data_IF_803231638008
#
_entry.id   IF_803231638008
#
_cell.length_a   1.000
_cell.length_b   1.000
_cell.length_c   1.000
_cell.angle_alpha   90.00
_cell.angle_beta   90.00
_cell.angle_gamma   90.00
#
_symmetry.space_group_name_H-M   'P 1'
#
loop_
_entity.id
_entity.type
_entity.pdbx_description
1 polymer ?
#
# COMPACT_ATOMS: atom_id res chain seq x y z
N UNK A 1 1.07 -25.12 -68.83
CA UNK A 1 0.10 -25.55 -67.93
C UNK A 1 0.22 -26.78 -67.59
N UNK A 2 0.02 -27.19 -66.10
CA UNK A 2 0.12 -28.14 -65.37
C UNK A 2 -0.51 -27.88 -63.87
N UNK A 3 -1.56 -27.89 -63.42
CA UNK A 3 -1.89 -28.25 -62.15
C UNK A 3 -1.10 -29.34 -61.16
N UNK A 4 -0.86 -28.53 -60.08
CA UNK A 4 -1.00 -28.72 -58.66
C UNK A 4 -1.76 -30.27 -57.84
N UNK A 5 -0.78 -30.65 -57.04
CA UNK A 5 -1.35 -31.45 -55.70
C UNK A 5 0.17 -31.72 -55.33
N UNK A 6 0.03 -30.51 -53.79
CA UNK A 6 -0.97 -31.10 -52.47
C UNK A 6 0.03 -32.02 -51.31
N UNK A 7 0.52 -31.11 -50.37
CA UNK A 7 1.17 -31.59 -49.28
C UNK A 7 0.51 -32.20 -48.81
N UNK A 8 0.45 -33.29 -47.80
CA UNK A 8 0.61 -32.89 -46.26
C UNK A 8 2.09 -33.89 -45.46
N UNK A 9 2.22 -33.16 -44.35
CA UNK A 9 2.66 -34.09 -42.96
C UNK A 9 4.49 -33.90 -42.52
N UNK A 10 4.23 -33.65 -41.63
CA UNK A 10 5.57 -33.29 -40.98
C UNK A 10 5.86 -32.25 -39.97
N UNK A 11 5.10 -31.99 -39.13
CA UNK A 11 5.11 -32.08 -37.71
C UNK A 11 6.45 -31.56 -37.20
N UNK A 12 6.84 -30.72 -36.86
CA UNK A 12 7.45 -29.77 -35.82
C UNK A 12 6.79 -29.28 -34.97
N UNK A 13 6.08 -29.82 -34.25
CA UNK A 13 5.28 -29.68 -33.03
C UNK A 13 6.65 -28.91 -32.20
N UNK A 14 6.96 -27.52 -31.62
CA UNK A 14 7.63 -27.00 -30.36
C UNK A 14 8.67 -26.47 -30.74
N UNK A 15 8.52 -25.08 -29.53
CA UNK A 15 8.43 -25.53 -28.42
C UNK A 15 7.91 -25.06 -27.56
N UNK A 16 6.68 -25.62 -26.62
CA UNK A 16 5.94 -25.67 -25.45
C UNK A 16 6.57 -24.24 -24.87
N UNK A 17 6.33 -23.04 -25.00
CA UNK A 17 6.70 -21.88 -24.24
C UNK A 17 6.56 -22.08 -23.00
N UNK A 18 8.13 -22.53 -21.97
CA UNK A 18 8.67 -22.49 -21.11
C UNK A 18 7.67 -22.57 -19.61
N UNK A 19 7.08 -23.47 -18.90
CA UNK A 19 6.29 -23.25 -17.71
C UNK A 19 6.85 -22.59 -16.59
N UNK A 20 8.18 -22.47 -16.70
CA UNK A 20 9.76 -22.10 -15.96
C UNK A 20 9.40 -20.55 -16.27
N UNK A 21 9.25 -20.29 -16.71
CA UNK A 21 9.56 -18.66 -16.96
C UNK A 21 8.44 -17.74 -16.83
N UNK A 22 7.84 -18.44 -16.99
CA UNK A 22 6.02 -17.58 -16.52
C UNK A 22 6.17 -17.68 -15.03
N UNK A 23 6.56 -18.74 -14.14
CA UNK A 23 6.42 -19.24 -12.73
C UNK A 23 7.43 -18.08 -12.18
N UNK A 24 8.49 -17.84 -12.72
CA UNK A 24 9.98 -17.12 -12.35
C UNK A 24 8.71 -15.21 -12.55
N UNK A 25 8.80 -14.75 -13.49
CA UNK A 25 8.10 -13.67 -13.66
C UNK A 25 6.32 -13.19 -12.61
N UNK A 26 5.89 -14.09 -12.33
CA UNK A 26 4.87 -14.06 -10.98
C UNK A 26 5.17 -13.91 -10.23
N UNK A 27 6.51 -14.81 -9.70
CA UNK A 27 7.34 -14.87 -8.44
C UNK A 27 8.03 -13.81 -7.84
N UNK A 28 8.70 -13.15 -9.38
CA UNK A 28 8.88 -11.74 -9.11
C UNK A 28 8.28 -10.63 -8.33
N UNK A 29 6.93 -10.54 -9.53
CA UNK A 29 5.70 -9.69 -9.24
C UNK A 29 4.98 -9.62 -7.82
N UNK A 30 5.05 -10.72 -7.28
CA UNK A 30 4.36 -11.32 -6.08
C UNK A 30 5.20 -10.44 -4.82
N UNK A 31 6.56 -11.22 -4.92
CA UNK A 31 7.76 -10.68 -4.07
C UNK A 31 7.75 -9.01 -4.18
N UNK A 32 7.67 -8.25 -5.02
CA UNK A 32 8.08 -7.22 -4.51
C UNK A 32 6.31 -6.40 -4.29
N UNK A 33 5.14 -6.86 -4.49
CA UNK A 33 4.07 -6.37 -4.18
C UNK A 33 4.05 -6.39 -2.71
N UNK A 34 4.58 -7.83 -2.30
CA UNK A 34 4.69 -8.03 -0.65
C UNK A 34 5.89 -7.06 0.49
N UNK A 35 6.68 -7.08 -0.09
CA UNK A 35 8.08 -5.97 -0.11
C UNK A 35 7.64 -5.08 1.29
N UNK A 36 6.03 -4.08 0.76
CA UNK A 36 5.81 -3.19 1.48
C UNK A 36 5.21 -3.74 2.79
N UNK A 37 4.27 -4.90 2.95
CA UNK A 37 4.07 -5.72 3.90
C UNK A 37 5.01 -6.11 5.17
N UNK A 38 5.87 -7.35 4.34
CA UNK A 38 7.01 -7.74 4.85
C UNK A 38 7.75 -6.63 5.82
N UNK A 39 8.37 -5.12 5.05
CA UNK A 39 8.59 -4.11 6.00
C UNK A 39 7.90 -3.51 7.39
N UNK A 40 6.64 -3.42 7.35
CA UNK A 40 5.65 -3.22 8.10
C UNK A 40 5.91 -4.72 9.50
N UNK A 41 5.49 -6.25 8.61
CA UNK A 41 5.65 -6.67 9.99
C UNK A 41 7.13 -6.76 10.13
N UNK A 42 8.02 -6.94 9.50
CA UNK A 42 9.16 -7.08 9.90
C UNK A 42 9.49 -5.61 11.15
N UNK A 43 9.50 -4.54 11.02
CA UNK A 43 8.85 -3.03 11.83
C UNK A 43 8.31 -3.58 13.11
N UNK A 44 7.24 -4.30 13.09
CA UNK A 44 6.57 -4.60 14.55
C UNK A 44 7.22 -5.76 14.75
N UNK A 45 7.80 -6.69 14.50
CA UNK A 45 8.37 -7.69 14.97
C UNK A 45 9.82 -6.77 15.89
N UNK A 46 10.63 -5.88 15.20
CA UNK A 46 11.18 -5.32 15.71
C UNK A 46 11.21 -4.25 17.17
N UNK A 47 9.68 -3.85 16.88
CA UNK A 47 9.59 -2.98 18.01
C UNK A 47 9.27 -3.83 18.83
N UNK A 48 8.68 -5.51 19.03
CA UNK A 48 8.28 -6.65 19.93
C UNK A 48 9.58 -7.04 20.25
N UNK A 49 10.34 -7.28 19.77
CA UNK A 49 12.23 -7.65 19.89
C UNK A 49 12.93 -6.80 20.87
N UNK A 50 12.80 -5.67 20.57
CA UNK A 50 13.46 -4.31 21.48
C UNK A 50 12.90 -4.37 23.06
N UNK A 51 11.13 -4.65 22.41
CA UNK A 51 10.58 -3.83 23.88
C UNK A 51 10.21 -2.67 23.70
N UNK A 52 10.14 -1.54 22.47
CA UNK A 52 9.99 -0.70 22.40
C UNK A 52 8.88 0.33 22.96
N UNK A 53 8.79 0.78 23.76
CA UNK A 53 7.51 1.31 24.02
C UNK A 53 7.91 2.99 24.58
N UNK A 54 6.62 3.85 25.08
CA UNK A 54 6.44 5.27 25.57
C UNK A 54 7.34 5.38 26.73
N UNK A 55 8.20 4.66 27.50
CA UNK A 55 9.33 4.75 28.40
C UNK A 55 10.36 4.67 28.00
N UNK A 56 10.63 4.32 26.44
CA UNK A 56 12.15 4.04 25.97
C UNK A 56 12.59 5.57 25.84
N UNK A 57 13.61 5.89 26.38
CA UNK A 57 14.30 7.13 26.31
C UNK A 57 14.25 7.75 25.11
N UNK A 58 13.65 8.73 24.67
CA UNK A 58 13.53 9.60 23.38
C UNK A 58 13.60 11.11 24.23
N UNK A 59 14.05 11.80 23.08
CA UNK A 59 14.70 13.08 23.57
C UNK A 59 13.31 13.94 23.59
N UNK A 60 12.93 14.68 24.49
CA UNK A 60 11.83 15.35 24.76
C UNK A 60 11.07 15.81 23.56
N UNK A 61 11.79 16.59 22.47
CA UNK A 61 10.98 17.26 21.22
C UNK A 61 10.47 15.96 20.51
N UNK A 62 11.10 14.69 20.38
CA UNK A 62 10.92 13.53 19.48
C UNK A 62 9.84 12.88 20.26
N UNK A 63 9.50 12.87 21.75
CA UNK A 63 8.35 12.29 22.58
C UNK A 63 7.29 13.07 22.49
N UNK A 64 7.11 14.49 22.19
CA UNK A 64 6.72 15.36 22.10
C UNK A 64 5.42 15.25 20.18
N UNK A 65 6.30 14.89 19.58
CA UNK A 65 5.80 14.61 18.60
C UNK A 65 5.60 13.34 18.09
N UNK A 66 5.49 12.42 18.97
CA UNK A 66 5.25 11.00 18.18
C UNK A 66 4.47 10.38 19.25
N UNK A 67 4.27 10.77 20.86
CA UNK A 67 3.73 10.48 21.85
C UNK A 67 2.39 10.69 22.22
N UNK A 68 1.23 11.06 21.72
CA UNK A 68 -0.26 11.51 22.02
C UNK A 68 -1.46 11.05 21.57
N UNK A 69 -2.21 11.41 21.15
CA UNK A 69 -3.85 11.21 21.24
C UNK A 69 -3.77 10.03 19.86
N UNK A 70 -2.89 10.46 18.74
CA UNK A 70 -3.07 9.84 17.27
C UNK A 70 -2.43 7.82 17.67
N UNK A 71 -1.40 8.32 18.26
CA UNK A 71 -0.76 7.21 18.77
C UNK A 71 -1.12 6.00 19.43
N UNK A 72 -1.68 6.74 20.47
CA UNK A 72 -2.48 6.11 21.87
C UNK A 72 -3.95 5.25 21.18
N UNK A 73 -4.40 6.12 20.25
CA UNK A 73 -5.78 5.56 19.84
C UNK A 73 -5.69 4.96 18.24
N UNK A 74 -4.41 4.87 17.10
CA UNK A 74 -4.66 4.46 16.42
C UNK A 74 -3.15 3.89 15.85
N UNK A 75 -2.35 2.78 16.89
CA UNK A 75 -1.37 2.62 16.70
C UNK A 75 -0.60 2.00 15.62
N UNK A 76 -1.95 1.25 15.03
CA UNK A 76 -1.13 -0.01 14.08
C UNK A 76 -0.95 1.15 12.29
N UNK A 77 -1.23 2.92 12.32
CA UNK A 77 -0.84 3.85 11.18
C UNK A 77 1.00 4.39 11.58
N UNK A 78 1.54 3.91 12.65
CA UNK A 78 2.56 3.46 12.11
C UNK A 78 3.25 2.84 11.21
N UNK A 79 2.85 1.40 11.36
CA UNK A 79 3.52 0.41 10.51
C UNK A 79 2.49 0.55 9.04
N UNK A 80 1.58 1.13 9.08
CA UNK A 80 1.05 1.59 7.40
C UNK A 80 1.94 2.69 7.08
N UNK A 81 2.38 3.86 7.91
CA UNK A 81 3.55 4.22 7.31
C UNK A 81 4.74 3.61 7.22
N UNK A 82 5.16 2.73 7.47
CA UNK A 82 6.43 2.22 6.83
C UNK A 82 5.93 1.27 5.62
N UNK A 83 4.77 1.02 5.59
CA UNK A 83 4.29 0.17 4.31
C UNK A 83 4.48 1.53 3.20
N UNK A 84 3.59 2.15 3.51
CA UNK A 84 3.34 3.70 2.38
C UNK A 84 5.23 3.91 2.35
N UNK A 85 6.14 4.19 3.15
CA UNK A 85 7.79 4.45 2.38
C UNK A 85 7.93 3.85 1.88
N UNK A 86 8.59 1.99 2.04
CA UNK A 86 8.45 1.08 1.22
C UNK A 86 7.65 0.97 0.27
N UNK A 87 6.79 1.22 0.04
CA UNK A 87 5.63 1.33 -1.23
C UNK A 87 6.54 2.19 -2.27
N UNK A 88 6.54 3.49 -2.21
CA UNK A 88 7.17 4.53 -2.75
C UNK A 88 8.78 4.51 -3.30
N UNK A 89 9.32 3.91 -2.01
CA UNK A 89 10.73 3.22 -2.52
C UNK A 89 11.13 2.30 -3.33
N UNK A 90 10.26 1.26 -3.15
CA UNK A 90 10.09 0.19 -4.58
C UNK A 90 9.47 0.66 -5.74
N UNK A 91 8.96 1.77 -5.77
CA UNK A 91 8.58 2.26 -6.91
C UNK A 91 9.84 2.93 -7.48
N UNK A 92 10.73 3.54 -6.07
CA UNK A 92 11.85 4.55 -7.10
C UNK A 92 13.17 3.72 -7.38
N UNK A 93 12.68 2.32 -6.96
CA UNK A 93 13.84 1.16 -7.18
C UNK A 93 13.60 0.23 -8.70
N UNK A 94 12.07 0.12 -8.65
CA UNK A 94 11.94 -0.14 -9.73
C UNK A 94 12.25 0.06 -10.97
N UNK A 95 13.24 -1.18 -12.25
CA UNK A 95 12.98 -0.70 -13.41
C UNK A 95 12.02 -0.11 -14.00
N UNK A 96 12.95 0.86 -14.77
CA UNK A 96 11.48 1.51 -15.90
C UNK A 96 11.97 2.18 -16.50
N UNK A 97 10.55 2.76 -17.64
CA UNK A 97 11.37 4.17 -18.37
C UNK A 97 11.82 5.60 -18.45
N UNK A 98 11.38 6.05 -16.85
CA UNK A 98 11.59 6.83 -16.59
C UNK A 98 13.09 7.04 -15.83
N UNK A 99 13.90 8.09 -16.33
CA UNK A 99 15.42 8.33 -15.93
C UNK A 99 15.91 8.03 -14.53
N UNK A 100 16.60 8.08 -13.74
CA UNK A 100 17.04 7.63 -12.62
C UNK A 100 17.03 9.23 -11.64
N UNK A 101 17.37 9.95 -12.24
CA UNK A 101 16.97 11.18 -11.36
C UNK A 101 15.76 11.73 -11.35
N UNK A 102 14.48 11.56 -12.62
CA UNK A 102 13.08 11.87 -12.51
C UNK A 102 12.23 10.60 -11.48
N UNK A 103 13.09 9.39 -11.29
CA UNK A 103 12.50 8.31 -10.15
C UNK A 103 12.75 9.40 -8.28
N UNK A 104 14.65 9.63 -8.87
CA UNK A 104 14.89 9.92 -7.38
C UNK A 104 13.97 11.40 -6.78
N UNK A 105 14.11 12.26 -8.05
CA UNK A 105 13.13 13.34 -7.19
C UNK A 105 11.72 13.39 -7.46
N UNK A 106 11.22 12.50 -7.80
CA UNK A 106 9.53 12.40 -7.76
C UNK A 106 9.44 11.41 -6.59
N UNK A 107 10.39 10.18 -6.23
CA UNK A 107 10.56 9.49 -5.44
C UNK A 107 10.57 10.24 -4.01
N UNK A 108 11.53 11.24 -3.89
CA UNK A 108 11.97 11.69 -2.51
C UNK A 108 10.53 13.21 -2.32
N UNK A 109 9.74 13.63 -3.77
CA UNK A 109 8.82 14.19 -3.14
C UNK A 109 7.31 13.46 -2.51
N UNK A 110 7.63 12.42 -3.24
CA UNK A 110 6.56 11.47 -2.66
C UNK A 110 6.53 11.01 -0.84
N UNK A 111 7.79 10.58 -0.70
CA UNK A 111 8.74 10.30 0.47
C UNK A 111 8.57 11.72 1.45
N UNK A 112 8.51 12.61 1.40
CA UNK A 112 8.29 14.48 1.96
C UNK A 112 6.79 14.42 2.19
N UNK A 113 5.97 13.85 0.85
CA UNK A 113 4.48 14.55 1.58
C UNK A 113 4.08 13.36 2.17
N UNK A 114 4.23 12.12 2.33
CA UNK A 114 4.06 11.08 2.97
C UNK A 114 3.92 11.44 4.50
N UNK A 115 5.34 11.68 4.61
CA UNK A 115 6.21 11.91 5.78
C UNK A 115 5.43 13.22 6.16
N UNK A 116 5.43 14.06 5.92
CA UNK A 116 5.00 15.46 6.40
C UNK A 116 3.04 15.76 6.47
N UNK A 117 2.45 14.79 5.74
CA UNK A 117 1.34 14.85 5.96
C UNK A 117 0.73 13.62 7.13
N UNK A 118 1.45 12.70 7.34
CA UNK A 118 1.54 11.80 8.64
C UNK A 118 2.27 12.10 9.29
N UNK A 119 3.65 12.94 9.71
CA UNK A 119 3.61 13.84 10.95
C UNK A 119 4.07 14.67 11.16
N UNK A 120 3.51 15.69 10.60
CA UNK A 120 3.48 17.16 10.41
C UNK A 120 2.04 17.68 11.09
N UNK A 121 1.07 18.33 12.14
CA UNK A 121 2.01 18.84 13.40
C UNK A 121 3.44 17.63 14.40
N UNK A 122 2.17 16.75 14.24
CA UNK A 122 2.60 15.32 15.15
C UNK A 122 2.13 14.39 14.46
N UNK A 123 2.49 13.04 15.29
CA UNK A 123 2.34 11.99 14.65
C UNK A 123 0.37 11.74 14.53
N UNK A 124 0.26 11.27 13.07
CA UNK A 124 -0.74 10.70 12.62
C UNK A 124 -1.32 12.54 11.43
N UNK A 125 -0.40 13.15 11.82
CA UNK A 125 -0.43 14.37 10.73
C UNK A 125 -2.05 14.88 10.49
N UNK A 126 -2.00 15.39 8.64
CA UNK A 126 -3.21 15.11 8.58
C UNK A 126 -3.96 14.41 8.40
N UNK A 127 -3.54 12.76 7.81
CA UNK A 127 -3.92 11.87 7.32
C UNK A 127 -4.78 11.45 8.32
N UNK A 128 -5.06 11.48 9.65
CA UNK A 128 -5.42 10.93 10.87
C UNK A 128 -6.25 12.17 11.73
N UNK A 129 -5.83 13.21 11.46
CA UNK A 129 -7.11 14.03 11.59
C UNK A 129 -7.76 14.45 11.09
N UNK A 130 -7.79 14.46 9.62
CA UNK A 130 -8.83 14.25 8.58
C UNK A 130 -9.88 12.97 9.07
N UNK A 131 -9.31 12.16 9.05
CA UNK A 131 -10.05 10.95 9.25
C UNK A 131 -10.79 11.05 10.70
N UNK A 132 -10.34 11.39 11.83
CA UNK A 132 -10.49 11.62 12.67
C UNK A 132 -12.01 12.86 12.89
N UNK A 133 -11.39 13.96 12.62
CA UNK A 133 -12.69 15.07 12.18
C UNK A 133 -13.51 14.64 11.04
N UNK A 134 -13.10 14.02 10.22
CA UNK A 134 -14.36 13.67 9.17
C UNK A 134 -15.38 12.74 10.27
N UNK A 135 -15.32 11.70 10.66
CA UNK A 135 -16.19 10.88 11.13
C UNK A 135 -16.64 10.91 12.91
N UNK A 136 -15.55 12.03 13.51
CA UNK A 136 -16.27 12.52 14.44
C UNK A 136 -17.63 13.80 14.16
N UNK A 137 -17.05 14.31 13.10
CA UNK A 137 -18.33 15.55 12.61
C UNK A 137 -19.52 14.74 11.99
N UNK A 138 -19.34 13.87 11.24
CA UNK A 138 -21.02 12.72 10.62
C UNK A 138 -21.24 12.21 12.31
N UNK A 139 -20.66 11.80 13.11
CA UNK A 139 -21.45 11.04 14.17
C UNK A 139 -22.11 11.94 15.03
N UNK A 140 -21.62 13.52 15.37
CA UNK A 140 -21.97 14.41 16.03
C UNK A 140 -23.29 14.95 15.19
N UNK A 141 -23.42 15.01 13.89
CA UNK A 141 -24.32 15.28 12.98
C UNK A 141 -25.41 14.17 12.31
N UNK A 142 -25.62 13.50 13.81
CA UNK A 142 -26.63 11.82 14.06
C UNK A 142 -26.52 10.69 12.70
N UNK A 143 -24.94 11.18 12.14
CA UNK A 143 -24.66 9.87 11.69
C UNK A 143 -24.81 8.54 12.53
N UNK A 144 -25.23 7.48 11.98
CA UNK A 144 -24.75 5.62 12.75
C UNK A 144 -23.24 6.22 13.24
N UNK A 145 -22.94 5.20 13.66
CA UNK A 145 -21.21 5.15 14.47
C UNK A 145 -20.65 4.25 13.14
N UNK A 146 -21.17 3.33 12.69
CA UNK A 146 -20.42 2.89 11.28
C UNK A 146 -20.39 3.54 10.21
N UNK A 147 -21.18 4.19 10.02
CA UNK A 147 -21.38 5.18 8.95
C UNK A 147 -20.02 6.03 8.90
N UNK A 148 -20.50 6.75 10.30
CA UNK A 148 -18.98 7.99 10.73
C UNK A 148 -17.53 7.35 10.30
N UNK A 149 -17.61 6.33 11.11
CA UNK A 149 -16.62 5.46 10.96
C UNK A 149 -16.04 5.03 9.81
N UNK A 150 -16.80 4.45 8.56
CA UNK A 150 -16.24 4.40 7.77
C UNK A 150 -15.47 5.62 6.89
N UNK A 151 -16.36 6.76 7.02
CA UNK A 151 -16.19 7.67 6.34
C UNK A 151 -15.15 8.77 6.76
N UNK A 152 -14.70 8.49 8.28
CA UNK A 152 -13.70 9.08 8.66
C UNK A 152 -11.94 8.34 7.95
N UNK A 153 -12.79 6.69 8.03
CA UNK A 153 -11.78 5.76 7.37
C UNK A 153 -11.22 6.26 5.61
N UNK A 154 -12.55 6.77 4.83
CA UNK A 154 -12.17 7.10 3.86
C UNK A 154 -11.35 8.69 3.77
N UNK A 155 -11.84 9.15 4.48
CA UNK A 155 -10.95 10.69 4.20
C UNK A 155 -9.16 10.30 4.76
N UNK A 156 -9.24 9.58 5.49
CA UNK A 156 -7.39 9.02 6.09
C UNK A 156 -7.08 8.51 4.92
N UNK A 157 -7.35 7.55 4.05
CA UNK A 157 -7.61 6.70 3.14
C UNK A 157 -7.02 7.69 1.75
N UNK A 158 -8.05 8.52 1.90
CA UNK A 158 -8.10 9.65 0.41
C UNK A 158 -6.35 10.02 0.50
N UNK A 159 -6.32 10.97 1.77
CA UNK A 159 -5.37 11.47 1.89
C UNK A 159 -3.37 10.68 2.23
N UNK A 160 -3.69 9.89 2.73
CA UNK A 160 -2.71 8.92 2.21
C UNK A 160 -2.28 8.37 0.98
N UNK A 161 -3.39 7.89 0.27
CA UNK A 161 -3.60 7.60 -1.38
C UNK A 161 -2.97 8.60 -2.67
N UNK A 162 -3.59 9.28 -1.39
CA UNK A 162 -2.93 10.71 -2.69
C UNK A 162 -1.39 11.03 -2.31
N UNK A 163 -0.89 10.87 -1.54
CA UNK A 163 0.39 11.28 -1.14
C UNK A 163 1.36 9.98 -1.74
N UNK A 164 0.84 8.80 -1.69
CA UNK A 164 1.64 7.69 -1.45
C UNK A 164 1.22 7.27 -3.27
N UNK A 165 0.27 8.04 -4.01
CA UNK A 165 0.13 7.31 -5.39
C UNK A 165 0.67 8.73 -6.13
N UNK A 166 0.75 9.78 -5.68
CA UNK A 166 1.46 11.12 -6.27
C UNK A 166 2.68 10.57 -6.44
N UNK A 167 3.13 9.96 -5.28
CA UNK A 167 4.99 10.06 -4.81
C UNK A 167 5.35 8.93 -6.17
N UNK A 168 4.35 7.99 -5.88
CA UNK A 168 4.30 6.76 -7.03
C UNK A 168 4.84 6.91 -8.29
N UNK A 169 4.05 7.95 -8.45
CA UNK A 169 3.26 8.52 -10.52
C UNK A 169 4.67 9.20 -10.83
N UNK A 170 5.18 10.23 -9.84
CA UNK A 170 6.31 11.21 -10.11
C UNK A 170 7.56 10.52 -10.04
N UNK A 171 7.89 9.10 -9.51
CA UNK A 171 9.08 8.35 -9.68
C UNK A 171 8.90 7.64 -11.03
N UNK A 172 7.82 7.78 -11.90
CA UNK A 172 7.89 7.28 -12.93
C UNK A 172 7.06 6.13 -12.92
N UNK A 173 6.27 5.66 -12.57
CA UNK A 173 5.13 4.30 -12.99
C UNK A 173 4.47 4.51 -14.26
N UNK A 174 4.94 3.59 -15.25
CA UNK A 174 4.04 3.95 -16.25
C UNK A 174 2.62 3.95 -15.76
N UNK A 175 2.38 4.94 -16.95
CA UNK A 175 0.35 4.51 -17.00
C UNK A 175 -0.06 2.94 -17.71
N UNK A 176 -1.21 3.44 -18.14
CA UNK A 176 -1.68 1.91 -18.51
C UNK A 176 -1.62 1.73 -19.93
N UNK A 177 -0.69 0.60 -20.01
CA UNK A 177 -0.38 0.44 -21.62
C UNK A 177 -0.91 0.79 -22.68
N UNK A 178 -0.08 1.76 -23.42
CA UNK A 178 -0.31 2.21 -25.03
C UNK A 178 -1.35 1.93 -26.24
N UNK A 179 -1.76 0.25 -25.41
CA UNK A 179 -2.77 0.15 -26.33
C UNK A 179 -4.26 0.51 -25.87
N UNK A 180 -5.09 0.90 -27.35
CA UNK A 180 -6.23 1.37 -27.07
C UNK A 180 -7.02 2.91 -27.31
N UNK A 181 -8.00 2.78 -27.62
CA UNK A 181 -8.50 4.64 -27.68
C UNK A 181 -8.65 5.29 -26.59
N UNK A 182 -8.29 6.55 -26.16
CA UNK A 182 -8.42 7.67 -25.70
C UNK A 182 -9.52 7.64 -24.30
N UNK A 183 -10.57 7.14 -24.18
CA UNK A 183 -11.40 6.57 -23.50
C UNK A 183 -11.36 5.13 -22.50
N UNK A 184 -10.77 4.28 -23.42
CA UNK A 184 -10.26 2.60 -22.70
C UNK A 184 -8.79 3.21 -21.99
N UNK A 185 -8.36 3.73 -21.87
CA UNK A 185 -7.08 4.37 -20.75
C UNK A 185 -7.66 5.05 -19.73
N UNK A 186 -8.56 6.20 -20.28
CA UNK A 186 -9.10 6.85 -18.96
C UNK A 186 -9.98 5.93 -18.25
N UNK A 187 -10.40 5.15 -18.62
CA UNK A 187 -11.64 4.30 -18.07
C UNK A 187 -10.71 3.20 -16.88
N UNK A 188 -9.58 2.14 -17.70
CA UNK A 188 -8.71 1.72 -17.22
C UNK A 188 -7.61 2.56 -15.79
N UNK A 189 -7.44 3.81 -15.93
CA UNK A 189 -6.92 4.58 -15.04
C UNK A 189 -7.73 4.92 -14.07
N UNK A 190 -8.79 5.32 -14.40
CA UNK A 190 -9.76 5.61 -12.99
C UNK A 190 -10.71 4.40 -12.02
N UNK A 191 -10.41 3.34 -12.85
CA UNK A 191 -10.89 1.64 -12.05
C UNK A 191 -9.55 1.58 -11.37
N UNK A 192 -8.55 1.90 -11.90
CA UNK A 192 -7.24 1.57 -10.96
C UNK A 192 -7.09 2.69 -9.93
N UNK A 193 -7.90 3.95 -9.92
CA UNK A 193 -7.52 4.57 -8.87
C UNK A 193 -8.44 3.92 -8.02
N UNK A 194 -10.25 3.97 -8.60
CA UNK A 194 -11.03 3.52 -7.46
C UNK A 194 -11.01 2.03 -6.30
N UNK A 195 -9.67 1.25 -7.39
CA UNK A 195 -9.63 -0.01 -6.63
C UNK A 195 -8.57 0.21 -5.51
N UNK A 196 -7.53 0.93 -6.05
CA UNK A 196 -6.33 1.38 -5.01
C UNK A 196 -6.93 2.09 -3.72
N UNK A 197 -7.92 3.06 -4.06
CA UNK A 197 -8.99 3.82 -3.14
C UNK A 197 -9.57 2.68 -2.07
N UNK A 198 -10.06 2.11 -2.54
CA UNK A 198 -11.07 0.97 -1.76
C UNK A 198 -10.04 -0.22 -0.79
N UNK A 199 -9.12 -0.01 -1.73
CA UNK A 199 -8.16 -1.15 -1.15
C UNK A 199 -7.79 -0.34 0.24
N UNK A 200 -7.08 1.07 0.18
CA UNK A 200 -6.63 1.71 1.19
C UNK A 200 -7.71 2.00 2.19
N UNK A 201 -9.07 2.17 2.17
CA UNK A 201 -10.17 2.62 2.41
C UNK A 201 -10.53 1.15 3.42
N UNK A 202 -10.23 0.05 3.20
CA UNK A 202 -10.34 -0.98 3.28
C UNK A 202 -9.19 -1.18 4.42
N UNK A 203 -8.15 -0.99 3.96
CA UNK A 203 -6.56 -0.71 4.97
C UNK A 203 -6.62 0.11 6.16
N UNK A 204 -7.82 1.03 6.20
CA UNK A 204 -7.45 2.23 6.81
C UNK A 204 -8.75 2.20 8.20
N UNK A 205 -9.86 0.85 7.29
CA UNK A 205 -10.99 0.87 8.53
C UNK A 205 -10.39 -0.58 9.19
N UNK A 206 -9.69 -1.41 8.83
CA UNK A 206 -9.45 -2.88 9.28
C UNK A 206 -8.13 -1.92 10.45
N UNK A 207 -7.29 -1.36 10.26
CA UNK A 207 -6.16 -1.23 10.96
C UNK A 207 -6.52 -0.08 12.23
N UNK A 208 -7.95 0.63 11.77
CA UNK A 208 -8.65 1.56 13.12
C UNK A 208 -9.20 0.64 14.15
N UNK A 209 -9.71 -0.24 13.80
CA UNK A 209 -10.17 -1.66 14.89
C UNK A 209 -9.40 -2.26 15.31
N UNK A 210 -8.06 -1.79 15.98
CA UNK A 210 -6.90 -2.35 16.18
C UNK A 210 -7.21 -2.31 17.71
N UNK A 211 -8.13 -1.47 18.18
CA UNK A 211 -8.27 -1.41 19.98
C UNK A 211 -9.28 -2.37 20.23
N UNK A 212 -9.75 -2.48 19.13
CA UNK A 212 -11.93 -3.01 19.53
C UNK A 212 -11.32 -4.67 18.99
N UNK A 213 -10.33 -4.98 18.82
CA UNK A 213 -10.38 -6.56 18.16
C UNK A 213 -8.80 -6.73 19.04
N UNK A 214 -8.82 -6.12 20.39
CA UNK A 214 -7.91 -6.23 21.38
C UNK A 214 -6.26 -6.25 21.46
N UNK A 215 -5.65 -5.52 20.72
CA UNK A 215 -4.60 -4.98 20.51
C UNK A 215 -4.20 -4.01 21.70
N UNK A 216 -3.14 -4.45 22.58
CA UNK A 216 -3.00 -3.89 23.42
C UNK A 216 -2.24 -2.84 23.64
N UNK A 217 -2.18 -2.07 25.00
CA UNK A 217 -1.92 -0.53 24.91
C UNK A 217 -0.61 0.35 24.65
N UNK A 218 0.71 -0.82 23.74
CA UNK A 218 1.14 -0.18 22.77
C UNK A 218 0.72 0.84 22.40
N UNK A 219 1.40 2.40 22.48
CA UNK A 219 2.81 2.49 22.93
C UNK A 219 2.87 2.45 24.31
N UNK A 220 1.99 2.41 24.88
CA UNK A 220 1.99 3.13 26.56
C UNK A 220 2.85 1.55 27.64
N UNK A 221 2.65 0.19 27.18
CA UNK A 221 3.44 -1.00 27.73
C UNK A 221 4.07 -1.54 26.15
N UNK A 222 5.31 -2.59 26.40
CA UNK A 222 5.74 -3.25 25.39
C UNK A 222 4.17 -4.32 24.74
N UNK A 223 5.07 -4.39 23.48
CA UNK A 223 4.01 -5.80 22.98
C UNK A 223 4.33 -6.53 23.35
N UNK A 224 2.67 -7.64 23.87
CA UNK A 224 3.30 -9.09 24.20
C UNK A 224 3.27 -9.88 23.03
N UNK A 225 3.43 -11.07 23.16
CA UNK A 225 2.95 -11.94 22.10
C UNK A 225 1.55 -12.22 21.22
N UNK A 226 0.43 -11.88 22.30
CA UNK A 226 -0.52 -11.89 21.70
C UNK A 226 -0.88 -9.96 21.16
N UNK A 227 -0.64 -9.35 21.31
CA UNK A 227 -0.45 -7.98 20.65
C UNK A 227 0.35 -8.08 19.07
N UNK A 228 1.27 -8.87 18.57
CA UNK A 228 2.21 -9.35 17.89
C UNK A 228 1.34 -10.16 17.06
N UNK A 229 0.80 -10.87 16.97
CA UNK A 229 -0.01 -11.95 16.67
C UNK A 229 -1.20 -11.31 16.29
N UNK A 230 -2.01 -10.46 17.36
CA UNK A 230 -3.05 -9.96 16.55
C UNK A 230 -2.67 -8.40 15.69
N UNK A 231 -1.37 -7.62 15.73
CA UNK A 231 -1.20 -6.63 14.61
C UNK A 231 -0.90 -7.33 13.57
N UNK A 232 -0.17 -8.24 13.57
CA UNK A 232 0.50 -9.13 12.81
C UNK A 232 -1.12 -9.75 11.47
N UNK A 233 -1.54 -10.41 11.90
CA UNK A 233 -2.90 -10.12 11.43
C UNK A 233 -3.91 -9.17 10.74
N UNK A 234 -3.60 -8.06 11.99
CA UNK A 234 -4.51 -7.01 11.00
C UNK A 234 -4.00 -6.26 9.66
N UNK A 235 -2.64 -6.37 10.14
CA UNK A 235 -1.87 -5.57 9.31
C UNK A 235 -1.77 -6.74 7.91
N UNK A 236 -1.69 -7.72 8.00
CA UNK A 236 -1.75 -8.70 6.81
C UNK A 236 -3.41 -8.83 6.41
N UNK A 237 -4.05 -8.75 7.01
CA UNK A 237 -5.42 -8.26 6.36
C UNK A 237 -5.53 -7.47 5.89
N UNK A 238 -5.38 -6.11 6.33
CA UNK A 238 -5.73 -4.69 5.74
C UNK A 238 -4.64 -4.44 4.51
N UNK A 239 -3.21 -5.10 4.19
CA UNK A 239 -2.72 -4.64 3.10
C UNK A 239 -3.11 -6.02 2.13
N UNK A 240 -3.70 -6.95 2.36
CA UNK A 240 -4.18 -8.05 0.99
C UNK A 240 -4.87 -7.37 -0.35
N UNK A 241 -5.38 -6.95 -0.27
CA UNK A 241 -6.18 -6.42 -1.27
C UNK A 241 -5.43 -5.31 -1.83
N UNK A 242 -4.82 -4.44 -1.14
CA UNK A 242 -3.30 -3.59 -2.13
C UNK A 242 -2.07 -4.37 -2.83
N UNK A 243 -1.71 -5.71 -2.03
CA UNK A 243 -0.73 -6.20 -2.42
C UNK A 243 -1.36 -7.14 -3.37
N UNK A 244 -2.69 -8.01 -3.98
CA UNK A 244 -3.61 -8.43 -4.98
C UNK A 244 -3.41 -7.83 -6.10
N UNK A 245 -3.69 -6.15 -5.52
CA UNK A 245 -3.90 -4.93 -7.11
C UNK A 245 -2.58 -4.83 -7.17
N UNK A 246 -1.91 -4.43 -6.53
CA UNK A 246 -0.34 -4.27 -7.06
C UNK A 246 0.28 -5.59 -8.00
N UNK A 247 0.38 -6.92 -7.47
CA UNK A 247 0.94 -8.07 -8.20
C UNK A 247 0.29 -8.21 -9.41
N UNK A 248 -1.48 -7.55 -9.55
CA UNK A 248 -1.49 -7.90 -10.85
C UNK A 248 -1.65 -7.25 -11.63
N UNK A 249 -1.69 -5.82 -11.34
CA UNK A 249 -0.76 -5.00 -12.25
C UNK A 249 -0.11 -4.80 -12.81
N UNK A 250 1.35 -5.69 -12.39
CA UNK A 250 2.58 -6.40 -12.71
C UNK A 250 2.49 -7.31 -13.49
N UNK A 251 1.64 -8.65 -13.57
CA UNK A 251 1.76 -9.11 -14.57
C UNK A 251 1.69 -9.04 -16.14
N UNK A 252 2.55 -9.38 -16.76
CA UNK A 252 2.33 -8.92 -18.07
C UNK A 252 1.14 -9.48 -18.72
N UNK A 253 0.35 -8.79 -19.31
CA UNK A 253 -0.82 -8.98 -20.51
C UNK A 253 -0.36 -9.86 -21.61
N UNK A 254 -0.17 -11.16 -21.02
CA UNK A 254 -0.86 -12.06 -22.89
C UNK A 254 -1.39 -11.02 -23.57
N UNK A 255 -0.77 -11.26 -24.36
CA UNK A 255 -1.61 -10.88 -25.77
C UNK A 255 -2.18 -11.95 -26.45
N UNK A 256 -3.39 -12.00 -26.16
CA UNK A 256 -3.55 -12.87 -27.61
C UNK A 256 -3.10 -12.51 -29.14
N UNK A 257 -2.67 -14.05 -29.18
CA UNK A 257 -2.06 -13.62 -30.75
C UNK A 257 -3.36 -13.89 -31.46
#
# INVERSE_FOLDING_TARGET
>A
MSRADALPAGALAGPAGTPRRERGADRGAWAIAAAPLLAALTALFAVFLTGFDGRSAMPPDVAARFYGFFLDRYPLFAFALVYGLVRILAAMLAPGPASVARRLVGGCIGLALVLGLSLHPTFGGLVLRAGFGTGSGAFLNGTPMAIAYTLGAGAAAGLFGLATGLGARLAGRPGPALGGGRWRRVGRALRGWIAGFLALWFAAAVIGLARDAGFGPWPRRPLDARDLVVAAGLLTLAALPHVVLVAARRRPSRRPG
#
